data_IF_385230710001
#
_entry.id   IF_385230710001
#
_cell.length_a   1.000
_cell.length_b   1.000
_cell.length_c   1.000
_cell.angle_alpha   90.00
_cell.angle_beta   90.00
_cell.angle_gamma   90.00
#
_symmetry.space_group_name_H-M   'P 1'
#
loop_
_entity.id
_entity.type
_entity.pdbx_description
1 polymer ?
#
# COMPACT_ATOMS: atom_id res chain seq x y z
N UNK A 1 -15.49 -15.27 -32.29
CA UNK A 1 -14.42 -15.15 -33.36
C UNK A 1 -12.91 -14.93 -32.49
N UNK A 2 -11.97 -16.33 -33.05
CA UNK A 2 -10.86 -16.21 -31.62
C UNK A 2 -9.63 -15.61 -33.03
N UNK A 3 -9.33 -14.63 -32.27
CA UNK A 3 -7.89 -14.16 -32.71
C UNK A 3 -7.34 -13.96 -34.27
N UNK A 4 -7.22 -15.42 -34.30
CA UNK A 4 -6.64 -15.76 -35.49
C UNK A 4 -7.26 -15.43 -36.57
N UNK A 5 -8.74 -15.74 -36.68
CA UNK A 5 -9.28 -14.73 -38.26
C UNK A 5 -9.17 -13.26 -37.95
N UNK A 6 -9.00 -12.31 -37.13
CA UNK A 6 -8.76 -10.79 -37.20
C UNK A 6 -7.00 -10.43 -37.73
N UNK A 7 -6.09 -11.84 -37.78
CA UNK A 7 -4.37 -11.40 -38.50
C UNK A 7 -4.75 -11.85 -39.44
N UNK A 8 -5.65 -12.86 -40.26
CA UNK A 8 -5.43 -13.18 -41.19
C UNK A 8 -6.02 -12.12 -42.34
N UNK A 9 -7.61 -11.51 -41.84
CA UNK A 9 -8.08 -10.27 -41.91
C UNK A 9 -7.26 -9.30 -42.48
N UNK A 10 -5.91 -8.82 -40.96
CA UNK A 10 -5.12 -7.96 -41.43
C UNK A 10 -4.04 -8.17 -42.40
N UNK A 11 -3.60 -9.68 -42.71
CA UNK A 11 -2.19 -9.73 -43.56
C UNK A 11 -3.20 -9.79 -44.66
N UNK A 12 -4.21 -10.02 -45.44
CA UNK A 12 -5.10 -10.15 -46.62
C UNK A 12 -5.20 -8.74 -46.93
N UNK A 13 -5.59 -7.47 -45.82
CA UNK A 13 -5.64 -6.15 -46.15
C UNK A 13 -4.70 -5.40 -46.27
N UNK A 14 -2.92 -6.04 -45.68
CA UNK A 14 -1.90 -5.33 -46.41
C UNK A 14 -1.87 -6.09 -46.99
N UNK A 15 -2.00 -7.23 -48.00
CA UNK A 15 -1.40 -7.58 -48.94
C UNK A 15 -2.06 -6.52 -50.62
N UNK A 16 -3.16 -6.24 -49.75
CA UNK A 16 -4.11 -5.21 -51.07
C UNK A 16 -3.50 -3.60 -51.00
N UNK A 17 -3.05 -3.16 -50.07
CA UNK A 17 -2.24 -2.21 -49.94
C UNK A 17 -0.86 -1.76 -50.25
N UNK A 18 -0.24 -3.33 -50.39
CA UNK A 18 1.03 -3.14 -50.60
C UNK A 18 1.36 -2.93 -52.52
N UNK A 19 -0.15 -3.26 -53.30
CA UNK A 19 0.08 -3.01 -54.55
C UNK A 19 -0.10 -1.36 -54.90
N UNK A 20 0.00 -0.64 -54.12
CA UNK A 20 -0.19 0.48 -54.47
C UNK A 20 0.72 2.32 -54.24
N UNK A 21 1.47 1.45 -53.19
CA UNK A 21 2.69 2.23 -53.04
C UNK A 21 3.66 2.18 -51.86
N UNK A 22 4.78 1.56 -52.49
CA UNK A 22 6.30 0.57 -51.63
C UNK A 22 6.83 2.18 -50.81
N UNK A 23 6.61 3.00 -50.97
CA UNK A 23 7.75 4.12 -50.11
C UNK A 23 7.63 3.98 -48.87
N UNK A 24 5.68 4.01 -48.55
CA UNK A 24 5.11 4.22 -46.85
C UNK A 24 5.12 2.78 -46.24
N UNK A 25 5.92 1.83 -46.42
CA UNK A 25 5.84 0.86 -45.52
C UNK A 25 6.56 0.77 -45.09
N UNK A 26 8.20 0.92 -45.28
CA UNK A 26 8.70 1.24 -44.18
C UNK A 26 8.82 2.15 -42.87
N UNK A 27 8.53 3.18 -43.01
CA UNK A 27 7.63 4.12 -42.02
C UNK A 27 6.84 3.68 -41.05
N UNK A 28 5.88 2.76 -41.77
CA UNK A 28 4.77 1.89 -40.82
C UNK A 28 5.37 0.59 -40.08
N UNK A 29 6.23 -0.05 -40.78
CA UNK A 29 6.56 -1.12 -39.66
C UNK A 29 7.83 -0.47 -39.03
N UNK A 30 8.56 0.02 -39.04
CA UNK A 30 9.28 1.43 -38.01
C UNK A 30 8.52 1.80 -37.44
N UNK A 31 7.12 2.15 -37.20
CA UNK A 31 6.79 2.61 -36.47
C UNK A 31 5.20 1.60 -35.64
N UNK A 32 5.15 0.73 -36.26
CA UNK A 32 4.46 -0.68 -35.77
C UNK A 32 5.33 -1.28 -34.61
N UNK A 33 6.90 -1.54 -35.03
CA UNK A 33 8.14 -2.05 -34.39
C UNK A 33 8.16 -1.17 -32.96
N UNK A 34 8.57 0.59 -32.89
CA UNK A 34 8.41 1.12 -32.06
C UNK A 34 7.48 0.98 -30.97
N UNK A 35 6.27 0.95 -31.52
CA UNK A 35 5.11 0.89 -30.44
C UNK A 35 5.03 -0.59 -30.20
N UNK A 36 5.54 -1.71 -30.30
CA UNK A 36 5.34 -2.89 -29.96
C UNK A 36 6.55 -3.03 -28.37
N UNK A 37 7.48 -2.25 -27.92
CA UNK A 37 8.40 -2.40 -26.55
C UNK A 37 7.77 -0.95 -25.66
N UNK A 38 6.57 -0.32 -25.38
CA UNK A 38 6.66 0.76 -24.84
C UNK A 38 7.02 0.56 -22.72
N UNK A 39 6.39 -0.42 -22.80
CA UNK A 39 6.36 -1.16 -21.80
C UNK A 39 7.51 -2.06 -21.36
N UNK A 40 8.12 -1.62 -19.96
CA UNK A 40 9.45 -2.33 -18.99
C UNK A 40 8.70 -2.97 -17.53
N UNK A 41 8.57 -4.62 -17.91
CA UNK A 41 8.28 -5.32 -16.79
C UNK A 41 9.74 -4.94 -15.64
N UNK A 42 9.08 -5.32 -14.36
CA UNK A 42 9.62 -5.41 -13.03
C UNK A 42 11.16 -6.39 -13.11
N UNK A 43 10.82 -7.43 -13.90
CA UNK A 43 11.94 -8.41 -14.07
C UNK A 43 13.18 -7.59 -14.75
N UNK A 44 12.69 -7.03 -15.93
CA UNK A 44 14.14 -6.47 -17.01
C UNK A 44 14.21 -5.45 -16.46
N UNK A 45 13.35 -4.32 -15.39
CA UNK A 45 14.09 -3.19 -14.75
C UNK A 45 15.02 -3.71 -13.44
N UNK A 46 14.90 -4.50 -13.02
CA UNK A 46 15.87 -5.42 -12.14
C UNK A 46 17.20 -5.76 -12.68
N UNK A 47 17.10 -6.33 -13.96
CA UNK A 47 18.28 -6.73 -14.82
C UNK A 47 19.35 -5.22 -15.17
N UNK A 48 18.38 -4.20 -15.48
CA UNK A 48 19.48 -2.73 -15.85
C UNK A 48 20.45 -2.82 -14.80
N UNK A 49 21.51 -2.42 -15.29
CA UNK A 49 22.45 -1.61 -14.61
C UNK A 49 22.07 -0.22 -13.75
N UNK A 50 22.45 -0.15 -12.09
CA UNK A 50 22.08 0.92 -11.49
C UNK A 50 22.94 2.01 -12.08
N UNK A 51 22.09 2.94 -12.12
CA UNK A 51 22.65 3.99 -13.11
C UNK A 51 22.85 4.30 -14.36
N UNK A 52 22.26 3.49 -15.30
CA UNK A 52 21.87 3.22 -16.64
C UNK A 52 20.44 3.89 -17.21
N UNK A 53 19.67 3.96 -16.16
CA UNK A 53 18.00 4.23 -15.98
C UNK A 53 17.77 5.04 -15.15
N UNK A 54 16.77 6.03 -15.36
CA UNK A 54 15.97 6.95 -14.30
C UNK A 54 14.19 6.70 -14.46
N UNK A 55 14.39 6.33 -13.25
CA UNK A 55 12.65 6.10 -12.65
C UNK A 55 12.23 7.75 -12.41
N UNK A 56 11.07 7.97 -13.15
CA UNK A 56 10.37 9.07 -12.84
C UNK A 56 8.78 8.95 -12.19
N UNK A 57 8.25 9.14 -10.83
CA UNK A 57 7.11 9.16 -10.68
C UNK A 57 6.70 10.31 -10.86
N UNK A 58 4.95 9.99 -11.63
CA UNK A 58 4.25 10.89 -12.02
C UNK A 58 2.92 11.00 -10.96
N UNK A 59 3.01 10.31 -9.89
CA UNK A 59 2.06 10.58 -8.91
C UNK A 59 2.13 11.62 -8.56
N UNK A 60 0.92 12.00 -7.46
CA UNK A 60 1.04 13.24 -6.74
C UNK A 60 2.04 13.01 -5.64
N UNK A 61 2.06 14.24 -4.92
CA UNK A 61 2.71 14.76 -3.55
C UNK A 61 2.28 14.18 -2.57
N UNK A 62 1.05 13.76 -2.27
CA UNK A 62 0.28 12.91 -0.99
C UNK A 62 0.82 11.23 -1.59
N UNK A 63 0.74 10.79 -2.51
CA UNK A 63 1.40 9.66 -2.90
C UNK A 63 2.68 8.93 -2.80
N UNK A 64 3.80 9.94 -3.39
CA UNK A 64 4.85 9.88 -3.41
C UNK A 64 5.59 10.67 -1.79
N UNK A 65 5.13 10.69 -1.35
CA UNK A 65 5.65 11.09 0.27
C UNK A 65 4.95 9.87 1.13
N UNK A 66 4.45 8.86 0.54
CA UNK A 66 4.32 8.01 1.44
C UNK A 66 5.54 6.95 0.99
N UNK A 67 6.28 7.11 0.10
CA UNK A 67 7.10 6.11 -0.72
C UNK A 67 7.36 5.99 -2.33
N UNK A 68 8.74 5.91 -2.63
CA UNK A 68 8.99 5.99 -4.40
C UNK A 68 9.28 4.41 -4.47
N UNK A 69 9.62 4.41 -5.76
CA UNK A 69 10.48 3.21 -5.94
C UNK A 69 11.85 4.16 -5.55
N UNK A 70 12.61 2.97 -5.13
CA UNK A 70 13.88 3.41 -4.64
C UNK A 70 14.98 3.73 -6.18
N UNK A 71 15.63 5.27 -5.91
CA UNK A 71 15.92 6.27 -7.59
C UNK A 71 15.26 6.82 -8.27
N UNK A 72 13.78 6.13 -7.91
CA UNK A 72 12.99 7.66 -8.64
C UNK A 72 13.01 8.71 -8.24
N UNK A 73 12.53 9.92 -9.12
CA UNK A 73 12.54 11.25 -8.61
C UNK A 73 11.18 11.38 -9.20
N UNK A 74 10.73 12.81 -8.45
CA UNK A 74 9.17 13.28 -9.01
C UNK A 74 9.09 13.67 -10.58
N UNK A 75 8.38 13.51 -11.25
CA UNK A 75 7.89 13.54 -12.63
C UNK A 75 7.67 15.05 -12.79
N UNK A 76 7.98 16.08 -13.38
CA UNK A 76 7.59 17.28 -13.97
C UNK A 76 6.29 16.89 -14.25
N UNK A 77 5.30 18.54 -14.46
CA UNK A 77 3.81 18.68 -14.71
C UNK A 77 3.97 18.07 -16.26
N UNK A 78 3.08 17.70 -16.80
CA UNK A 78 2.92 16.98 -18.30
C UNK A 78 3.18 18.22 -19.03
N UNK A 79 3.31 18.95 -19.35
CA UNK A 79 4.08 20.02 -19.83
C UNK A 79 5.69 20.18 -20.33
N UNK A 80 6.43 20.14 -19.35
CA UNK A 80 7.56 19.98 -18.90
C UNK A 80 8.31 18.42 -19.06
N UNK A 81 7.37 17.39 -18.47
CA UNK A 81 8.08 15.74 -18.48
C UNK A 81 9.04 15.50 -20.09
N UNK A 82 8.44 15.72 -21.23
CA UNK A 82 9.19 15.74 -22.26
C UNK A 82 10.66 16.50 -22.14
N UNK A 83 10.70 17.83 -21.51
CA UNK A 83 12.14 18.07 -20.81
C UNK A 83 12.55 17.71 -20.21
N UNK A 84 12.36 17.07 -19.11
CA UNK A 84 12.85 16.83 -17.69
C UNK A 84 13.36 14.92 -18.37
N UNK A 85 12.62 14.92 -19.38
CA UNK A 85 12.94 13.11 -19.70
C UNK A 85 14.14 13.43 -20.84
N UNK A 86 14.17 13.74 -21.59
CA UNK A 86 15.37 14.91 -22.46
C UNK A 86 16.67 14.78 -21.66
N UNK A 87 16.43 15.63 -20.78
CA UNK A 87 17.64 15.63 -19.76
C UNK A 87 18.45 14.75 -19.29
N UNK A 88 17.73 13.57 -19.26
CA UNK A 88 18.33 12.48 -18.57
C UNK A 88 18.46 11.07 -19.89
N UNK A 89 18.03 11.19 -20.94
CA UNK A 89 18.31 10.64 -22.08
C UNK A 89 19.92 11.32 -22.73
N UNK A 90 19.82 13.06 -22.61
CA UNK A 90 21.07 13.27 -23.01
C UNK A 90 22.44 12.45 -22.08
N UNK A 91 22.04 11.79 -20.88
CA UNK A 91 23.11 11.83 -20.06
C UNK A 91 23.17 10.42 -20.36
N UNK A 92 22.70 9.57 -21.45
CA UNK A 92 22.82 8.61 -21.93
C UNK A 92 22.05 7.63 -20.90
N UNK A 93 20.63 7.58 -19.96
CA UNK A 93 20.14 6.86 -19.64
C UNK A 93 18.73 6.67 -20.09
N UNK A 94 18.16 5.53 -19.72
CA UNK A 94 17.17 5.32 -20.24
C UNK A 94 16.14 6.15 -19.55
N UNK A 95 14.91 6.71 -19.71
CA UNK A 95 14.05 6.88 -18.83
C UNK A 95 12.70 6.03 -19.04
N UNK A 96 12.56 6.22 -17.29
CA UNK A 96 11.31 4.76 -17.20
C UNK A 96 9.84 5.55 -16.52
N UNK A 97 8.83 5.83 -16.54
CA UNK A 97 7.69 6.40 -16.30
C UNK A 97 7.18 5.43 -15.12
N UNK A 98 6.45 5.79 -14.20
CA UNK A 98 5.44 5.29 -13.51
C UNK A 98 4.36 6.09 -13.12
N UNK A 99 3.34 5.66 -13.07
CA UNK A 99 2.53 6.31 -12.71
C UNK A 99 1.89 5.10 -11.24
N UNK A 100 0.47 5.46 -10.42
CA UNK A 100 -0.16 4.05 -9.94
C UNK A 100 0.05 2.62 -10.23
N UNK A 101 -0.91 2.73 -11.51
CA UNK A 101 -1.60 1.39 -12.26
C UNK A 101 -0.72 0.98 -13.45
N UNK A 102 0.47 1.70 -14.08
CA UNK A 102 0.78 2.08 -14.78
C UNK A 102 0.00 2.49 -16.50
N UNK A 103 -0.89 2.65 -16.20
CA UNK A 103 -2.22 3.27 -17.16
C UNK A 103 -1.77 4.79 -17.68
N UNK A 104 -1.73 5.37 -16.75
CA UNK A 104 -1.45 7.08 -17.02
C UNK A 104 0.03 7.62 -17.88
N UNK A 105 1.22 6.04 -16.81
CA UNK A 105 2.55 6.80 -17.18
C UNK A 105 2.66 5.81 -19.18
N UNK A 106 1.92 4.77 -19.00
CA UNK A 106 1.96 4.14 -20.44
C UNK A 106 1.17 5.34 -21.57
N UNK A 107 0.44 5.96 -21.50
CA UNK A 107 -0.34 6.73 -22.26
C UNK A 107 0.69 8.00 -22.40
N UNK A 108 1.34 8.73 -21.23
CA UNK A 108 2.13 9.70 -21.48
C UNK A 108 3.48 9.05 -22.14
N UNK A 109 3.90 7.94 -21.90
CA UNK A 109 4.73 7.39 -22.73
C UNK A 109 4.82 7.11 -24.06
N UNK A 110 3.72 7.01 -24.83
CA UNK A 110 3.11 7.04 -25.97
C UNK A 110 3.04 7.87 -26.61
N UNK A 111 2.48 9.37 -25.99
CA UNK A 111 2.56 10.52 -26.22
C UNK A 111 4.22 11.37 -26.32
N UNK A 112 4.65 10.76 -25.78
CA UNK A 112 6.44 11.69 -25.93
C UNK A 112 6.89 10.52 -26.74
N UNK A 113 6.57 9.51 -27.12
CA UNK A 113 7.09 8.41 -28.45
C UNK A 113 6.72 9.23 -29.69
N UNK A 114 5.27 9.68 -29.90
CA UNK A 114 5.00 10.80 -30.95
C UNK A 114 5.37 11.52 -31.12
N UNK A 115 6.21 12.52 -30.00
CA UNK A 115 7.20 13.68 -30.28
C UNK A 115 8.77 13.15 -30.35
N UNK A 116 8.82 12.14 -31.07
CA UNK A 116 10.38 11.34 -30.91
C UNK A 116 11.28 11.33 -29.44
N UNK A 117 10.24 11.09 -28.30
CA UNK A 117 11.01 10.89 -26.98
C UNK A 117 11.02 9.48 -26.70
N UNK A 118 12.06 8.95 -26.45
CA UNK A 118 12.43 7.15 -26.43
C UNK A 118 11.89 7.29 -24.77
N UNK A 119 10.67 6.88 -24.19
CA UNK A 119 10.95 6.34 -22.82
C UNK A 119 10.17 5.24 -22.67
N UNK A 120 10.26 4.19 -21.56
CA UNK A 120 9.46 3.26 -21.16
C UNK A 120 8.37 3.48 -19.90
N UNK A 121 7.15 2.72 -19.80
CA UNK A 121 6.28 3.06 -18.77
C UNK A 121 6.59 1.64 -18.10
N UNK A 122 6.56 1.45 -16.91
CA UNK A 122 6.63 0.44 -15.86
C UNK A 122 5.28 -0.21 -15.78
N UNK A 123 5.38 -1.39 -16.20
CA UNK A 123 4.00 -2.23 -16.33
C UNK A 123 3.84 -2.76 -14.97
N UNK A 124 2.85 -2.03 -14.52
CA UNK A 124 1.47 -2.21 -13.30
C UNK A 124 2.12 -0.95 -12.44
N UNK A 125 2.39 0.12 -12.83
CA UNK A 125 3.15 1.18 -11.86
C UNK A 125 3.81 0.62 -10.84
N UNK A 126 3.35 1.61 -9.79
CA UNK A 126 3.59 1.84 -8.06
C UNK A 126 3.60 0.30 -7.67
N UNK A 127 2.42 0.02 -7.98
CA UNK A 127 1.23 -0.87 -7.34
C UNK A 127 1.98 -2.40 -7.91
N UNK A 128 2.08 -2.59 -9.06
CA UNK A 128 2.80 -4.13 -9.81
C UNK A 128 4.21 -3.97 -9.81
N UNK A 129 5.27 -3.17 -9.05
CA UNK A 129 6.44 -3.22 -8.41
C UNK A 129 6.27 -3.63 -7.50
N UNK A 130 5.08 -2.95 -6.30
CA UNK A 130 5.42 -3.79 -4.78
C UNK A 130 4.77 -4.49 -4.93
N UNK A 131 3.64 -5.14 -5.33
CA UNK A 131 3.42 -6.63 -5.45
C UNK A 131 4.59 -7.25 -5.79
N UNK A 132 5.16 -7.17 -6.85
CA UNK A 132 6.64 -8.54 -7.21
C UNK A 132 7.53 -8.08 -6.27
N UNK A 133 7.60 -6.97 -5.42
CA UNK A 133 8.58 -7.25 -4.54
C UNK A 133 8.20 -7.93 -3.11
N UNK A 134 7.17 -7.97 -2.93
CA UNK A 134 6.41 -9.04 -1.42
C UNK A 134 6.65 -10.32 -1.93
N UNK A 135 6.06 -10.71 -3.48
CA UNK A 135 6.51 -11.70 -3.62
C UNK A 135 7.36 -12.47 -3.83
N UNK A 136 8.56 -11.53 -4.13
CA UNK A 136 10.23 -11.73 -4.10
C UNK A 136 10.67 -12.26 -2.06
N UNK A 137 10.01 -11.36 -1.80
CA UNK A 137 10.57 -11.47 0.32
C UNK A 137 9.86 -12.78 0.46
N UNK A 138 8.15 -13.17 -0.17
CA UNK A 138 7.90 -14.20 0.70
C UNK A 138 8.40 -15.50 0.46
N UNK A 139 9.18 -15.23 -0.84
CA UNK A 139 9.73 -16.64 -1.50
C UNK A 139 11.21 -16.40 -0.99
N UNK A 140 12.14 -15.33 -0.21
CA UNK A 140 13.32 -15.60 0.36
C UNK A 140 12.73 -16.15 1.78
N UNK A 141 11.92 -15.92 2.46
CA UNK A 141 11.70 -16.32 3.58
C UNK A 141 11.29 -17.59 3.60
N UNK A 142 10.66 -18.28 3.17
CA UNK A 142 10.31 -19.32 2.52
C UNK A 142 11.86 -19.98 2.64
N UNK A 143 12.30 -20.05 1.78
CA UNK A 143 13.76 -20.59 1.95
C UNK A 143 14.59 -20.58 3.09
N UNK A 144 14.20 -19.34 4.06
CA UNK A 144 14.93 -18.80 5.02
C UNK A 144 14.40 -20.43 5.93
N UNK A 145 12.81 -20.56 5.97
CA UNK A 145 12.42 -21.86 7.11
C UNK A 145 12.94 -22.78 6.62
N UNK A 146 13.08 -23.17 5.30
CA UNK A 146 13.94 -24.26 5.04
C UNK A 146 15.12 -24.76 5.52
N UNK A 147 15.73 -23.94 5.40
CA UNK A 147 16.97 -23.80 5.36
C UNK A 147 17.27 -24.31 7.18
N UNK A 148 16.40 -23.24 7.63
CA UNK A 148 16.04 -23.58 9.47
C UNK A 148 15.76 -24.80 9.91
N UNK A 149 14.92 -25.67 8.93
CA UNK A 149 14.35 -26.89 9.52
C UNK A 149 15.94 -27.96 8.93
N UNK A 150 16.42 -28.03 8.36
CA UNK A 150 17.49 -28.24 7.48
C UNK A 150 18.79 -28.38 8.56
N UNK A 151 18.63 -27.38 8.97
CA UNK A 151 19.78 -26.90 10.20
C UNK A 151 19.42 -27.43 11.72
N UNK A 152 18.70 -27.34 11.91
CA UNK A 152 18.05 -28.01 13.47
C UNK A 152 18.81 -29.27 13.58
N UNK A 153 18.57 -30.53 12.75
CA UNK A 153 19.56 -31.53 12.68
C UNK A 153 20.78 -31.49 12.73
N UNK A 154 21.63 -30.52 12.72
CA UNK A 154 23.16 -30.16 12.30
C UNK A 154 23.81 -29.32 13.55
N UNK A 155 23.26 -28.91 14.39
CA UNK A 155 23.25 -27.72 15.07
C UNK A 155 24.42 -26.36 15.20
N UNK A 156 23.35 -25.78 13.95
CA UNK A 156 23.93 -24.87 13.27
C UNK A 156 23.07 -23.53 13.71
N UNK A 157 23.30 -22.34 14.05
CA UNK A 157 22.58 -21.16 14.28
C UNK A 157 21.54 -21.31 13.37
N UNK A 158 20.35 -20.54 14.01
CA UNK A 158 18.73 -20.56 13.21
C UNK A 158 19.47 -18.90 12.39
N UNK A 159 19.19 -18.59 11.05
CA UNK A 159 18.83 -17.21 10.66
C UNK A 159 17.54 -16.71 10.84
N UNK A 160 17.29 -15.52 11.14
CA UNK A 160 15.64 -14.90 11.96
C UNK A 160 15.44 -14.94 10.24
N UNK A 161 13.73 -15.25 10.48
CA UNK A 161 13.16 -14.94 9.43
C UNK A 161 12.82 -13.54 9.31
N UNK A 162 12.57 -12.63 7.97
CA UNK A 162 11.91 -11.34 7.71
C UNK A 162 10.73 -10.74 9.11
N UNK A 163 9.70 -11.77 9.19
CA UNK A 163 8.88 -11.78 10.13
C UNK A 163 9.07 -11.12 11.91
N UNK A 164 10.62 -12.36 12.16
CA UNK A 164 11.20 -12.06 13.32
C UNK A 164 12.35 -11.03 13.49
N UNK A 165 12.73 -10.42 12.68
CA UNK A 165 13.23 -9.44 12.22
C UNK A 165 12.68 -8.01 12.83
N UNK A 166 11.40 -7.90 12.12
CA UNK A 166 10.46 -7.09 12.18
C UNK A 166 9.64 -6.93 13.28
N UNK A 167 9.66 -7.63 14.11
CA UNK A 167 9.23 -8.33 15.35
C UNK A 167 10.48 -7.78 17.01
N UNK A 168 11.74 -8.45 15.99
CA UNK A 168 13.17 -7.92 16.69
C UNK A 168 13.10 -6.46 16.90
N UNK A 169 13.22 -5.21 15.29
CA UNK A 169 13.22 -4.11 15.58
C UNK A 169 12.24 -3.21 16.64
N UNK A 170 10.81 -3.98 16.63
CA UNK A 170 10.14 -3.20 18.10
C UNK A 170 10.52 -3.40 19.08
N UNK A 171 10.71 -4.67 19.46
CA UNK A 171 11.37 -5.00 20.97
C UNK A 171 12.99 -4.22 20.95
N UNK A 172 13.66 -3.86 20.64
CA UNK A 172 14.79 -3.20 20.58
C UNK A 172 14.65 -1.72 20.03
N UNK A 173 14.99 -1.32 18.60
CA UNK A 173 15.00 -0.73 18.02
C UNK A 173 14.41 0.65 18.43
N UNK A 174 13.35 0.18 18.18
CA UNK A 174 12.07 0.89 18.62
C UNK A 174 10.89 1.22 20.20
N UNK A 175 11.85 0.40 20.90
CA UNK A 175 11.18 -0.31 22.15
C UNK A 175 10.84 1.24 23.01
N UNK A 176 11.50 2.07 22.15
CA UNK A 176 11.61 3.15 23.53
C UNK A 176 10.26 4.00 22.89
N UNK A 177 10.47 4.42 21.32
CA UNK A 177 10.01 5.52 20.95
C UNK A 177 8.57 4.89 20.98
N UNK A 178 7.78 4.02 20.24
CA UNK A 178 6.82 2.51 19.96
C UNK A 178 6.32 1.95 20.66
N UNK A 179 6.51 1.13 21.49
CA UNK A 179 6.23 0.00 22.36
C UNK A 179 5.87 0.62 23.68
N UNK A 180 6.98 0.92 24.30
CA UNK A 180 6.59 1.64 25.75
C UNK A 180 5.65 2.24 25.92
N UNK A 181 5.48 3.23 24.78
CA UNK A 181 4.48 4.22 24.03
C UNK A 181 3.05 3.85 24.51
N UNK A 182 2.81 2.78 23.25
CA UNK A 182 1.54 2.24 23.34
C UNK A 182 1.39 1.14 24.32
N UNK A 183 2.52 0.59 25.46
CA UNK A 183 2.18 0.00 26.85
C UNK A 183 1.71 1.41 28.01
N UNK A 184 2.14 1.97 27.94
CA UNK A 184 1.87 3.54 28.54
C UNK A 184 0.62 3.99 28.10
N UNK A 185 0.02 4.16 27.03
CA UNK A 185 -1.48 4.65 26.73
C UNK A 185 -2.38 3.05 26.72
N UNK A 186 -1.80 1.83 27.17
CA UNK A 186 -2.95 1.08 27.72
C UNK A 186 -3.10 0.91 29.10
N UNK A 187 -2.00 1.60 30.06
CA UNK A 187 -1.89 1.67 31.30
C UNK A 187 -2.55 2.44 31.78
N UNK A 188 -2.41 3.95 31.57
CA UNK A 188 -2.55 5.23 31.62
C UNK A 188 -3.92 5.35 31.28
N UNK A 189 -4.61 5.00 30.46
CA UNK A 189 -6.15 4.89 29.77
C UNK A 189 -6.72 3.92 29.97
N UNK A 190 -6.45 3.05 30.87
CA UNK A 190 -7.44 1.54 30.99
C UNK A 190 -7.74 1.13 29.68
N UNK A 191 -7.19 0.95 28.53
CA UNK A 191 -7.35 0.39 27.41
C UNK A 191 -7.73 -1.22 27.35
N UNK A 192 -6.92 -1.74 28.25
CA UNK A 192 -6.97 -3.44 27.79
C UNK A 192 -7.38 -3.95 28.97
N UNK A 193 -8.15 -4.61 29.59
CA UNK A 193 -8.55 -5.56 31.08
C UNK A 193 -8.42 -6.84 30.66
N UNK A 194 -8.53 -7.47 31.66
CA UNK A 194 -8.60 -8.61 31.68
C UNK A 194 -10.12 -9.50 31.26
N UNK A 195 -9.62 -10.51 30.06
CA UNK A 195 -11.14 -11.17 29.59
C UNK A 195 -11.88 -9.99 28.51
N UNK A 196 -11.09 -9.22 28.11
CA UNK A 196 -11.38 -8.34 27.18
C UNK A 196 -11.03 -9.02 25.89
N UNK A 197 -12.19 -8.96 24.86
CA UNK A 197 -12.02 -9.31 23.43
C UNK A 197 -11.86 -8.47 22.42
N UNK A 198 -11.16 -8.04 22.00
CA UNK A 198 -10.45 -7.02 21.27
C UNK A 198 -10.26 -6.94 20.00
N UNK A 199 -11.16 -6.74 18.75
CA UNK A 199 -10.91 -6.53 17.38
C UNK A 199 -10.17 -5.02 16.59
N UNK A 200 -8.95 -5.69 16.10
CA UNK A 200 -8.19 -4.77 15.77
C UNK A 200 -8.49 -4.59 14.16
N UNK A 201 -8.77 -3.13 13.94
CA UNK A 201 -9.54 -2.73 13.00
C UNK A 201 -8.18 -2.33 12.11
N UNK A 202 -8.19 -2.98 11.03
CA UNK A 202 -6.78 -3.07 9.74
C UNK A 202 -7.44 -2.67 8.30
N UNK A 203 -7.44 -1.19 8.42
CA UNK A 203 -6.95 -1.03 7.20
C UNK A 203 -6.09 -1.21 5.94
N UNK A 204 -4.89 -1.30 6.30
CA UNK A 204 -3.90 -1.89 5.83
C UNK A 204 -2.74 -0.88 5.46
N UNK A 205 -3.11 0.39 6.21
CA UNK A 205 -1.74 1.24 6.39
C UNK A 205 -1.42 1.00 7.21
N UNK A 206 0.11 1.54 7.29
CA UNK A 206 1.48 1.67 8.22
C UNK A 206 0.98 1.35 9.65
N UNK A 207 -0.10 2.23 9.73
CA UNK A 207 -0.26 2.47 11.59
C UNK A 207 -1.41 1.32 11.54
N UNK A 208 -2.32 0.63 10.92
CA UNK A 208 -3.14 -0.04 11.48
C UNK A 208 -2.87 -2.08 11.56
N UNK A 209 -1.70 -1.94 10.45
CA UNK A 209 -0.72 -2.94 10.60
C UNK A 209 0.38 -3.27 12.17
N UNK A 210 0.74 -1.59 12.29
CA UNK A 210 1.83 -1.47 13.31
C UNK A 210 1.14 -1.97 14.79
N UNK A 211 -0.12 -1.33 14.99
CA UNK A 211 -0.80 -1.38 16.09
C UNK A 211 -1.20 -3.12 16.13
N UNK A 212 -1.28 -3.86 14.96
CA UNK A 212 -1.73 -5.21 15.21
C UNK A 212 -0.68 -5.74 15.72
N UNK A 213 0.80 -5.64 15.24
CA UNK A 213 1.89 -5.99 15.63
C UNK A 213 2.13 -5.83 17.28
N UNK A 214 2.15 -4.60 17.46
CA UNK A 214 2.03 -4.02 18.95
C UNK A 214 0.93 -4.66 19.99
N UNK A 215 -0.27 -5.35 19.37
CA UNK A 215 -0.80 -6.24 20.27
C UNK A 215 -0.58 -7.69 20.31
N UNK A 216 0.06 -7.99 18.88
CA UNK A 216 0.48 -9.48 19.33
C UNK A 216 1.51 -10.05 20.19
N UNK A 217 2.41 -8.55 20.23
CA UNK A 217 3.88 -8.50 21.21
C UNK A 217 3.28 -8.26 22.71
N UNK A 218 2.02 -7.05 22.97
CA UNK A 218 1.55 -7.35 24.33
C UNK A 218 1.09 -8.60 24.69
N UNK A 219 -0.03 -9.41 24.17
CA UNK A 219 -0.22 -10.55 24.25
C UNK A 219 0.77 -11.45 24.16
N UNK A 220 1.40 -11.56 24.26
CA UNK A 220 3.23 -12.50 24.38
C UNK A 220 3.91 -12.27 25.76
N UNK A 221 3.60 -11.20 26.16
CA UNK A 221 4.34 -10.64 27.16
C UNK A 221 3.26 -10.17 28.36
N UNK A 222 2.05 -10.32 28.44
CA UNK A 222 1.19 -9.28 29.15
C UNK A 222 0.44 -10.91 30.41
N UNK A 223 0.49 -10.11 31.44
CA UNK A 223 0.49 -10.75 32.94
C UNK A 223 -1.22 -11.77 33.04
N UNK A 224 -2.40 -11.01 32.29
CA UNK A 224 -3.32 -11.32 32.25
C UNK A 224 -3.99 -12.16 30.77
N UNK A 225 -5.23 -12.69 30.54
CA UNK A 225 -5.85 -12.86 29.68
C UNK A 225 -6.87 -11.95 28.82
N UNK A 226 -6.26 -12.04 27.50
CA UNK A 226 -7.18 -11.06 26.57
C UNK A 226 -7.22 -11.73 25.35
N UNK A 227 -8.14 -11.23 24.57
CA UNK A 227 -8.25 -12.34 22.84
C UNK A 227 -7.99 -10.99 22.12
N UNK A 228 -7.62 -11.83 20.90
CA UNK A 228 -7.97 -10.71 19.90
C UNK A 228 -8.27 -10.81 18.38
N UNK A 229 -9.13 -10.20 17.66
CA UNK A 229 -10.10 -10.49 16.40
C UNK A 229 -9.39 -9.68 15.64
N UNK A 230 -8.53 -9.98 14.28
CA UNK A 230 -8.14 -8.88 13.40
C UNK A 230 -8.61 -9.15 12.07
N UNK A 231 -9.35 -7.82 11.80
CA UNK A 231 -10.62 -7.26 11.02
C UNK A 231 -10.01 -6.36 10.22
N UNK A 232 -10.06 -7.16 8.95
CA UNK A 232 -10.72 -6.10 7.57
C UNK A 232 -11.68 -5.95 6.80
N UNK A 233 -12.29 -4.70 6.76
CA UNK A 233 -13.06 -4.81 6.31
C UNK A 233 -12.83 -4.05 4.79
N UNK A 234 -13.61 -5.15 3.71
CA UNK A 234 -13.14 -4.57 2.22
C UNK A 234 -14.55 -3.66 1.78
N UNK A 235 -14.80 -2.32 1.44
CA UNK A 235 -15.59 -1.92 1.54
C UNK A 235 -15.63 -1.61 -0.79
N UNK A 236 -15.32 -2.27 -1.26
CA UNK A 236 -15.12 -2.68 -2.23
C UNK A 236 -14.03 -2.76 -3.23
N UNK A 237 -12.39 -2.76 -2.47
CA UNK A 237 -11.33 -2.98 -2.70
C UNK A 237 -10.83 -3.05 -3.77
N UNK A 238 -10.16 -2.67 -5.26
CA UNK A 238 -9.74 -3.26 -6.10
C UNK A 238 -9.02 -4.51 -5.87
N UNK A 239 -8.79 -5.41 -6.57
CA UNK A 239 -8.07 -7.38 -6.30
C UNK A 239 -6.16 -6.79 -5.85
N UNK A 240 -6.18 -5.73 -6.58
CA UNK A 240 -4.45 -5.14 -6.45
C UNK A 240 -3.91 -4.22 -5.27
N UNK A 241 -4.67 -3.66 -4.31
CA UNK A 241 -5.27 -3.12 -3.36
C UNK A 241 -5.28 -4.46 -2.02
N UNK A 242 -6.15 -5.23 -2.37
CA UNK A 242 -6.61 -6.33 -1.60
C UNK A 242 -5.56 -7.21 -1.19
N UNK A 243 -4.47 -7.57 -2.24
CA UNK A 243 -3.72 -8.46 -2.15
C UNK A 243 -2.36 -7.80 -1.99
N UNK A 244 -1.99 -6.52 -1.80
CA UNK A 244 -1.35 -5.75 -0.92
C UNK A 244 -1.49 -5.57 0.58
N UNK A 245 -2.91 -5.57 0.63
CA UNK A 245 -3.30 -5.98 2.35
C UNK A 245 -2.78 -7.60 2.97
N UNK A 246 -3.49 -8.44 1.82
CA UNK A 246 -3.22 -10.13 2.10
C UNK A 246 -1.83 -10.27 2.48
N UNK A 247 -0.98 -9.56 1.59
CA UNK A 247 0.71 -9.91 1.83
C UNK A 247 1.09 -9.44 2.78
N UNK A 248 1.14 -7.83 3.45
CA UNK A 248 1.30 -7.73 4.24
C UNK A 248 0.93 -8.07 5.55
N UNK A 249 -0.06 -8.54 5.78
CA UNK A 249 -0.55 -9.45 6.72
C UNK A 249 0.11 -10.74 6.72
N UNK A 250 0.14 -11.61 5.81
CA UNK A 250 1.29 -12.65 5.44
C UNK A 250 2.89 -12.39 6.19
N UNK A 251 3.16 -11.23 5.72
CA UNK A 251 4.44 -10.81 5.90
C UNK A 251 5.16 -10.61 7.68
N UNK A 252 3.68 -9.73 7.85
CA UNK A 252 3.57 -9.66 9.48
C UNK A 252 3.15 -10.77 10.36
N UNK A 253 2.96 -11.73 9.94
CA UNK A 253 2.14 -12.77 10.60
C UNK A 253 0.93 -12.49 10.78
N UNK A 254 -0.03 -11.76 10.51
CA UNK A 254 -1.30 -11.37 10.92
C UNK A 254 -2.46 -12.22 10.53
N UNK A 255 -3.36 -13.00 11.96
CA UNK A 255 -4.20 -13.87 11.09
C UNK A 255 -5.70 -12.68 10.86
N UNK A 256 -5.47 -12.19 9.53
CA UNK A 256 -6.64 -11.20 9.52
C UNK A 256 -7.86 -12.12 9.51
N UNK A 257 -9.17 -11.53 9.54
CA UNK A 257 -10.63 -11.45 8.85
C UNK A 257 -10.79 -11.12 8.23
N UNK A 258 -11.39 -11.20 7.18
CA UNK A 258 -11.77 -10.13 5.90
C UNK A 258 -13.24 -10.31 5.69
N UNK A 259 -14.24 -9.26 5.72
CA UNK A 259 -15.44 -9.44 5.42
C UNK A 259 -15.68 -8.32 4.47
N UNK A 260 -16.33 -8.44 3.82
CA UNK A 260 -16.96 -7.75 2.71
C UNK A 260 -18.20 -6.50 2.44
N UNK A 261 -18.25 -5.52 1.76
CA UNK A 261 -19.19 -4.46 2.20
C UNK A 261 -19.00 -3.52 0.67
N UNK A 262 -20.68 -3.43 0.45
CA UNK A 262 -20.99 -2.69 -0.85
C UNK A 262 -20.69 -1.17 -0.23
N UNK A 263 -19.94 -0.49 0.71
CA UNK A 263 -19.94 1.05 1.00
C UNK A 263 -19.25 1.87 -0.16
N UNK A 264 -18.21 1.48 -1.28
CA UNK A 264 -18.00 2.18 -1.90
C UNK A 264 -18.99 2.34 -3.08
N UNK A 265 -19.64 1.42 -3.30
CA UNK A 265 -20.98 1.53 -4.46
C UNK A 265 -21.93 2.47 -3.95
N UNK A 266 -22.14 2.37 -2.41
CA UNK A 266 -23.53 3.33 -1.98
C UNK A 266 -23.34 4.27 -1.91
N UNK A 267 -21.94 4.69 -1.73
CA UNK A 267 -21.22 6.22 -1.38
C UNK A 267 -20.66 6.90 -2.86
N UNK A 268 -20.20 6.50 -3.73
CA UNK A 268 -19.96 6.56 -5.10
C UNK A 268 -21.41 7.23 -6.07
N UNK A 269 -22.32 7.24 -5.42
CA UNK A 269 -23.70 8.53 -6.07
C UNK A 269 -23.84 9.60 -5.26
N UNK A 270 -22.72 9.71 -4.91
CA UNK A 270 -23.01 11.03 -3.37
C UNK A 270 -22.03 11.95 -3.94
N UNK A 271 -22.77 13.63 -4.11
CA UNK A 271 -21.58 14.58 -4.50
C UNK A 271 -21.54 15.03 -2.92
N UNK A 272 -22.19 14.86 -1.95
CA UNK A 272 -21.80 16.22 -0.45
C UNK A 272 -21.16 15.47 0.23
N UNK A 273 -19.89 15.22 0.62
CA UNK A 273 -18.81 14.75 1.59
C UNK A 273 -18.65 13.36 1.91
N UNK A 274 -18.38 12.77 0.56
CA UNK A 274 -18.63 11.18 0.17
C UNK A 274 -17.49 10.58 1.41
N UNK A 275 -16.48 11.53 1.40
CA UNK A 275 -15.78 10.58 3.05
C UNK A 275 -15.86 10.61 4.16
N UNK A 276 -16.70 11.47 4.25
CA UNK A 276 -17.59 11.67 5.78
C UNK A 276 -18.50 10.42 5.34
N UNK A 277 -19.48 9.97 5.30
CA UNK A 277 -20.71 9.25 4.82
C UNK A 277 -19.24 8.00 4.84
N UNK A 278 -18.56 7.43 4.35
CA UNK A 278 -17.58 6.41 3.77
C UNK A 278 -17.38 6.34 5.53
N UNK A 279 -16.61 6.91 6.32
CA UNK A 279 -15.98 7.04 7.45
C UNK A 279 -16.93 6.56 8.36
N UNK A 280 -17.76 7.08 8.02
CA UNK A 280 -19.57 6.92 9.56
C UNK A 280 -19.79 5.07 9.14
N UNK A 281 -20.29 4.99 7.59
CA UNK A 281 -20.76 3.53 7.20
C UNK A 281 -19.96 2.80 8.04
N UNK A 282 -18.48 2.73 7.21
CA UNK A 282 -17.14 2.00 7.85
C UNK A 282 -17.19 1.64 9.15
N UNK A 283 -17.29 2.89 10.00
CA UNK A 283 -17.36 2.60 11.76
C UNK A 283 -18.75 1.78 11.98
N UNK A 284 -20.05 2.14 11.77
CA UNK A 284 -20.86 1.01 12.00
C UNK A 284 -20.85 -0.55 11.62
N UNK A 285 -20.08 -0.73 10.28
CA UNK A 285 -19.91 -1.94 9.80
C UNK A 285 -18.89 -2.84 10.72
N UNK A 286 -17.81 -1.88 11.08
CA UNK A 286 -16.53 -2.27 12.29
C UNK A 286 -17.51 -2.80 13.30
N UNK A 287 -18.10 -2.12 14.22
CA UNK A 287 -18.91 -2.71 15.35
C UNK A 287 -19.73 -3.55 15.36
N UNK A 288 -20.61 -3.68 14.15
CA UNK A 288 -21.98 -4.99 14.00
C UNK A 288 -21.23 -5.87 13.86
N UNK A 289 -19.50 -6.25 12.85
CA UNK A 289 -18.93 -7.30 12.65
C UNK A 289 -18.40 -7.35 14.24
N UNK A 290 -17.66 -7.03 15.04
CA UNK A 290 -16.89 -7.11 16.03
C UNK A 290 -17.85 -7.40 17.33
N UNK A 291 -19.19 -6.79 17.45
CA UNK A 291 -19.88 -7.61 18.42
C UNK A 291 -20.28 -8.63 18.35
N UNK A 292 -20.76 -8.81 16.33
CA UNK A 292 -21.19 -10.41 16.33
C UNK A 292 -19.81 -11.23 16.49
N UNK A 293 -18.82 -10.93 16.21
CA UNK A 293 -17.48 -12.02 17.04
C UNK A 293 -17.28 -12.10 18.45
N UNK A 294 -18.22 -11.29 19.62
CA UNK A 294 -18.34 -11.36 20.64
C UNK A 294 -17.56 -10.66 21.31
N UNK A 295 -16.58 -9.75 20.39
CA UNK A 295 -16.04 -8.78 21.16
C UNK A 295 -16.70 -7.60 21.57
N UNK A 296 -15.81 -7.06 22.81
CA UNK A 296 -16.40 -6.00 23.34
C UNK A 296 -15.46 -4.79 23.23
N UNK A 297 -14.34 -5.13 22.37
CA UNK A 297 -13.70 -3.40 22.14
C UNK A 297 -13.31 -3.31 20.56
N UNK A 298 -13.08 -2.11 20.38
CA UNK A 298 -12.26 -2.07 18.80
C UNK A 298 -11.10 -0.87 19.01
N UNK A 299 -10.13 -1.35 18.50
CA UNK A 299 -8.84 -0.77 18.45
C UNK A 299 -8.83 -0.16 16.68
N UNK A 300 -8.52 1.02 17.19
CA UNK A 300 -8.19 2.25 15.63
C UNK A 300 -6.74 2.52 16.27
N UNK A 301 -5.99 2.61 15.12
CA UNK A 301 -4.73 3.31 14.47
C UNK A 301 -4.59 4.58 14.37
N UNK A 302 -5.24 5.25 15.38
CA UNK A 302 -4.92 6.46 15.68
C UNK A 302 -3.73 6.71 16.52
N UNK A 303 -3.14 8.39 15.79
CA UNK A 303 -1.73 8.21 16.84
C UNK A 303 -1.63 9.68 17.53
N UNK A 304 -0.71 10.12 18.12
CA UNK A 304 -0.60 11.26 18.31
C UNK A 304 -0.50 12.32 17.19
N UNK A 305 0.04 12.23 16.64
CA UNK A 305 -0.56 13.76 15.29
C UNK A 305 -1.74 13.66 14.92
N UNK A 306 -2.51 12.90 14.54
CA UNK A 306 -4.15 12.82 14.18
C UNK A 306 -4.48 13.39 16.08
N UNK A 307 -4.12 13.56 16.85
CA UNK A 307 -4.86 13.90 17.59
C UNK A 307 -4.48 15.41 17.95
N UNK A 308 -3.50 15.54 17.69
CA UNK A 308 -3.07 17.60 17.24
C UNK A 308 -3.89 18.23 16.35
N UNK A 309 -4.09 17.10 15.16
CA UNK A 309 -4.73 17.45 13.53
C UNK A 309 -6.35 17.84 14.01
N UNK A 310 -6.54 16.99 14.75
CA UNK A 310 -8.21 16.72 14.87
C UNK A 310 -8.45 18.34 15.40
N UNK A 311 -7.52 18.30 16.93
CA UNK A 311 -7.77 19.69 17.84
C UNK A 311 -7.54 20.81 16.95
N UNK A 312 -6.80 21.11 16.33
CA UNK A 312 -5.99 22.34 15.28
C UNK A 312 -7.75 22.48 14.24
N UNK A 313 -8.00 21.22 13.75
CA UNK A 313 -9.32 21.76 12.56
C UNK A 313 -10.45 22.08 13.92
N UNK A 314 -10.86 21.43 14.96
CA UNK A 314 -11.80 21.66 15.55
C UNK A 314 -11.42 23.60 16.05
N UNK A 315 -10.26 23.43 16.81
CA UNK A 315 -10.02 25.37 16.55
C UNK A 315 -10.44 26.04 15.64
N UNK A 316 -9.75 25.85 14.70
CA UNK A 316 -9.69 26.63 13.17
C UNK A 316 -11.04 26.61 12.11
N UNK A 317 -11.78 25.62 12.24
CA UNK A 317 -12.98 25.40 11.50
C UNK A 317 -14.23 25.43 12.07
N UNK A 318 -14.23 25.13 13.21
CA UNK A 318 -15.17 24.97 14.42
C UNK A 318 -15.24 26.24 15.47
N UNK A 319 -14.66 26.95 15.69
CA UNK A 319 -14.03 27.55 16.84
C UNK A 319 -14.19 26.77 18.40
N UNK A 320 -14.20 25.02 18.21
CA UNK A 320 -14.39 24.06 19.17
C UNK A 320 -13.27 23.76 19.58
N UNK A 321 -12.68 23.31 20.60
CA UNK A 321 -11.62 22.23 21.48
C UNK A 321 -12.16 21.21 21.52
N UNK A 322 -12.33 20.57 20.13
CA UNK A 322 -12.82 19.02 20.30
C UNK A 322 -11.26 17.98 20.05
N UNK A 323 -11.47 16.88 20.58
CA UNK A 323 -10.29 16.30 20.60
C UNK A 323 -11.04 14.31 20.30
N UNK A 324 -9.67 14.03 19.92
CA UNK A 324 -10.12 12.56 19.81
C UNK A 324 -9.59 11.51 21.00
N UNK A 325 -10.55 11.29 21.88
CA UNK A 325 -10.66 10.52 23.25
C UNK A 325 -9.82 9.51 23.28
N UNK A 326 -8.87 9.10 24.06
CA UNK A 326 -8.03 7.61 23.94
C UNK A 326 -8.94 6.07 23.98
N UNK A 327 -10.17 6.61 24.77
CA UNK A 327 -11.55 5.78 25.47
C UNK A 327 -12.39 6.40 24.95
N UNK A 328 -13.49 5.49 24.60
CA UNK A 328 -14.99 5.90 24.38
C UNK A 328 -15.80 4.79 24.03
N UNK A 329 -16.77 5.00 25.00
CA UNK A 329 -17.92 4.14 25.03
C UNK A 329 -18.68 4.34 23.94
N UNK A 330 -19.22 3.14 22.88
CA UNK A 330 -20.35 3.46 21.94
C UNK A 330 -21.84 3.60 22.73
N UNK A 331 -21.88 4.93 22.31
CA UNK A 331 -24.04 5.37 22.34
C UNK A 331 -24.45 4.00 21.24
N UNK A 332 -23.91 3.97 20.37
CA UNK A 332 -25.20 2.86 19.67
C UNK A 332 -24.94 1.33 19.62
N UNK A 333 -23.86 1.19 20.30
CA UNK A 333 -23.27 -0.55 20.41
C UNK A 333 -23.43 -0.83 22.04
N UNK A 334 -24.25 -1.32 22.30
CA UNK A 334 -24.21 -1.76 23.81
C UNK A 334 -22.91 -2.55 24.23
N UNK A 335 -22.68 -1.92 25.56
CA UNK A 335 -21.11 -2.56 25.51
C UNK A 335 -19.89 -2.63 25.22
N UNK A 336 -20.16 -2.13 24.08
CA UNK A 336 -18.69 -2.02 23.06
C UNK A 336 -17.71 -0.56 23.23
N UNK A 337 -16.73 -0.46 23.27
CA UNK A 337 -15.94 0.57 23.47
C UNK A 337 -15.09 0.72 22.43
N UNK A 338 -14.50 1.70 21.88
CA UNK A 338 -13.51 2.37 21.46
C UNK A 338 -12.58 3.02 21.77
N UNK A 339 -11.40 1.75 21.54
CA UNK A 339 -10.14 2.51 22.28
C UNK A 339 -8.76 2.69 20.80
N UNK A 340 -7.73 3.74 21.69
CA UNK A 340 -6.59 4.37 20.73
C UNK A 340 -5.43 4.14 21.14
N UNK A 341 -5.31 2.65 20.93
CA UNK A 341 -3.91 2.48 21.64
C UNK A 341 -2.42 2.97 21.23
N UNK A 342 -2.59 4.16 20.08
CA UNK A 342 -1.01 4.17 19.91
C UNK A 342 -1.27 5.71 19.51
N UNK A 343 -2.04 6.19 20.90
CA UNK A 343 -2.26 8.02 20.97
C UNK A 343 -1.53 8.80 21.43
N UNK A 344 -0.07 7.84 22.06
CA UNK A 344 0.88 9.05 22.66
C UNK A 344 2.61 8.48 21.76
N UNK A 345 1.99 7.56 20.31
CA UNK A 345 3.30 7.18 19.05
C UNK A 345 2.76 8.03 18.14
N UNK A 346 4.16 8.97 17.84
CA UNK A 346 4.38 10.16 16.78
C UNK A 346 4.13 9.21 15.84
N UNK A 347 4.03 10.11 14.58
CA UNK A 347 3.83 9.28 13.28
C UNK A 347 5.55 9.23 12.80
N UNK A 348 6.39 10.24 13.02
CA UNK A 348 7.56 10.18 12.89
C UNK A 348 8.00 8.46 12.97
N UNK A 349 7.72 8.11 14.04
CA UNK A 349 8.39 7.21 14.65
C UNK A 349 7.81 5.86 13.80
N UNK A 350 6.14 5.60 13.60
CA UNK A 350 5.99 4.69 12.62
C UNK A 350 6.21 4.79 11.25
N UNK A 351 6.83 6.00 11.09
CA UNK A 351 7.53 6.28 9.20
C UNK A 351 9.18 5.51 9.28
N UNK A 352 9.40 5.68 10.66
CA UNK A 352 11.08 5.43 10.94
C UNK A 352 10.79 4.03 11.19
N UNK A 353 10.28 3.26 11.37
CA UNK A 353 9.72 1.91 11.19
C UNK A 353 9.39 1.22 10.50
N UNK A 354 8.42 1.63 9.63
CA UNK A 354 7.85 1.16 8.47
C UNK A 354 9.80 0.86 7.43
N UNK A 355 10.50 2.36 7.47
CA UNK A 355 11.70 2.80 6.32
C UNK A 355 12.42 2.20 6.69
N UNK A 356 13.17 1.70 8.07
CA UNK A 356 14.18 1.00 8.53
C UNK A 356 13.56 -0.65 8.46
N UNK A 357 12.32 -0.91 8.26
CA UNK A 357 12.03 -2.62 7.71
C UNK A 357 11.89 -2.60 6.42
N UNK A 358 11.88 -1.24 5.68
CA UNK A 358 11.48 -1.61 3.95
C UNK A 358 9.96 -1.98 3.59
N UNK A 359 9.08 -1.73 4.98
CA UNK A 359 7.67 -2.38 4.49
C UNK A 359 7.25 -1.24 3.55
N UNK A 360 6.43 -1.94 2.71
CA UNK A 360 5.29 -0.81 2.07
C UNK A 360 3.86 -0.93 2.14
N UNK A 361 2.97 -0.26 2.52
CA UNK A 361 1.41 0.16 2.76
C UNK A 361 0.80 0.76 1.80
N UNK A 362 -0.62 0.19 1.67
CA UNK A 362 -1.53 1.16 0.71
C UNK A 362 -1.81 2.66 1.71
N UNK A 363 -2.21 3.43 1.05
CA UNK A 363 -2.26 5.15 1.85
C UNK A 363 -3.65 4.54 2.04
N UNK A 364 -4.37 4.77 0.68
CA UNK A 364 -5.64 4.76 0.99
C UNK A 364 -6.00 4.14 -0.64
N UNK A 365 -7.20 3.16 -0.01
CA UNK A 365 -7.57 2.05 -1.59
C UNK A 365 -8.75 2.84 -1.75
N UNK A 366 -8.95 3.69 -2.08
CA UNK A 366 -10.52 4.49 -2.47
C UNK A 366 -10.22 4.89 -3.50
N UNK A 367 -11.54 4.76 -4.62
CA UNK A 367 -11.74 4.79 -5.83
C UNK A 367 -11.67 6.60 -6.35
N UNK A 368 -11.49 7.36 -5.16
CA UNK A 368 -11.38 8.93 -5.01
C UNK A 368 -9.87 9.43 -5.12
N UNK A 369 -8.80 9.00 -4.66
CA UNK A 369 -7.79 8.96 -4.50
C UNK A 369 -6.77 8.06 -5.57
N UNK A 370 -7.09 7.61 -6.56
CA UNK A 370 -6.52 6.34 -7.64
C UNK A 370 -6.31 7.55 -8.47
#
# INVERSE_FOLDING_TARGET
MQNKDLLLYFQSFLSIINKRNPTNIVGYERKVESMSNINISYKELKQLEKGSYQLLDMRDESNTSYGMIPGAVVAAGEDELGTQAKEYLDQGKKVILYCTKGIFSKEAAEKLAEEGIDVLSLEGGYTGWLLSLMKEEQENDQKTEQNNKEAEGKGKKKELTRTQEIEKSIRKKFHKQIFSKFVKAIKTYDLVQENDKIAICISGGKDSMLMAKLFQELKRHNKFHFDLVFLVMDPGYNEMNRQIIENNAKLLDIPITVFESDIFDAVYEIEKSPCYLCARMRRGYLYSHAQKMGCNKIALGHHFDDVIETILMGMLYSGKVETMMPKLHSQNFEGMELIRPMYLIKESAIKAWRDTNGLHFIQCACRFTE
#
